data_IF_824256131408
#
_entry.id   IF_824256131408
#
_cell.length_a   1.000
_cell.length_b   1.000
_cell.length_c   1.000
_cell.angle_alpha   90.00
_cell.angle_beta   90.00
_cell.angle_gamma   90.00
#
_symmetry.space_group_name_H-M   'P 1'
#
loop_
_entity.id
_entity.type
_entity.pdbx_description
1 polymer ?
#
# COMPACT_ATOMS: atom_id res chain seq x y z
N UNK A 1 23.54 -17.33 59.89
CA UNK A 1 22.99 -16.48 59.20
C UNK A 1 22.78 -16.37 58.08
N UNK A 2 23.85 -17.16 56.95
CA UNK A 2 23.31 -16.88 55.44
C UNK A 2 21.83 -17.89 54.95
N UNK A 3 21.15 -18.11 55.16
CA UNK A 3 19.50 -18.38 54.88
C UNK A 3 18.94 -16.90 54.86
N UNK A 4 19.08 -16.31 56.05
CA UNK A 4 18.13 -15.21 55.89
C UNK A 4 17.89 -14.18 54.97
N UNK A 5 19.48 -13.51 54.13
CA UNK A 5 19.91 -13.12 52.74
C UNK A 5 19.30 -13.48 51.96
N UNK A 6 19.18 -14.58 51.51
CA UNK A 6 18.73 -15.44 49.90
C UNK A 6 17.59 -15.60 50.02
N UNK A 7 16.40 -15.48 51.48
CA UNK A 7 15.05 -15.06 51.15
C UNK A 7 14.43 -13.88 50.91
N UNK A 8 15.20 -12.66 51.61
CA UNK A 8 14.73 -11.06 50.93
C UNK A 8 15.51 -11.00 49.90
N UNK A 9 16.54 -10.94 49.06
CA UNK A 9 16.42 -10.95 47.87
C UNK A 9 15.37 -11.65 46.36
N UNK A 10 15.37 -12.87 47.01
CA UNK A 10 14.21 -13.84 45.96
C UNK A 10 12.86 -13.20 46.43
N UNK A 11 12.42 -12.87 47.45
CA UNK A 11 11.08 -12.16 47.29
C UNK A 11 10.17 -10.97 46.22
N UNK A 12 10.91 -10.04 45.89
CA UNK A 12 10.45 -8.96 45.10
C UNK A 12 10.53 -9.76 43.34
N UNK A 13 11.42 -10.83 43.72
CA UNK A 13 11.87 -11.49 42.16
C UNK A 13 10.23 -12.34 41.95
N UNK A 14 9.88 -13.06 42.96
CA UNK A 14 8.85 -13.60 42.86
C UNK A 14 7.22 -13.11 42.56
N UNK A 15 7.40 -11.45 43.15
CA UNK A 15 6.34 -10.99 43.15
C UNK A 15 6.02 -10.30 41.58
N UNK A 16 7.25 -9.94 40.76
CA UNK A 16 7.55 -9.33 39.75
C UNK A 16 6.39 -10.88 38.83
N UNK A 17 7.49 -12.35 38.77
CA UNK A 17 6.75 -13.46 37.91
C UNK A 17 5.63 -13.67 38.70
N UNK A 18 4.59 -13.31 39.52
CA UNK A 18 3.14 -13.48 39.52
C UNK A 18 2.58 -12.04 39.16
N UNK A 19 3.21 -11.33 39.24
CA UNK A 19 2.35 -9.73 38.17
C UNK A 19 1.85 -10.26 36.91
N UNK A 20 3.61 -10.59 36.51
CA UNK A 20 3.84 -11.09 34.84
C UNK A 20 2.75 -12.18 34.71
N UNK A 21 2.79 -13.39 34.96
CA UNK A 21 1.72 -14.36 35.24
C UNK A 21 0.63 -14.27 35.25
N UNK A 22 -0.24 -13.26 35.77
CA UNK A 22 -1.17 -12.71 36.13
C UNK A 22 -1.89 -11.91 35.20
N UNK A 23 -1.00 -10.91 34.46
CA UNK A 23 -1.02 -10.16 33.80
C UNK A 23 -1.57 -11.02 31.92
N UNK A 24 -0.91 -12.07 31.94
CA UNK A 24 -0.84 -12.59 30.85
C UNK A 24 -1.79 -13.75 30.76
N UNK A 25 -2.26 -14.10 31.94
CA UNK A 25 -3.85 -14.79 32.18
C UNK A 25 -4.94 -13.94 32.07
N UNK A 26 -4.96 -12.63 32.23
CA UNK A 26 -5.59 -11.41 31.67
C UNK A 26 -5.45 -11.35 30.39
N UNK A 27 -4.44 -11.01 29.86
CA UNK A 27 -4.68 -10.78 28.28
C UNK A 27 -4.76 -11.85 27.28
N UNK A 28 -4.82 -13.18 28.06
CA UNK A 28 -5.32 -14.65 27.34
C UNK A 28 -6.63 -14.55 27.87
N UNK A 29 -7.06 -14.09 28.18
CA UNK A 29 -8.58 -14.19 28.43
C UNK A 29 -9.16 -12.97 27.92
N UNK A 30 -8.92 -11.69 27.82
CA UNK A 30 -9.46 -11.24 26.76
C UNK A 30 -9.21 -11.35 24.99
N UNK A 31 -8.01 -11.91 24.86
CA UNK A 31 -7.97 -12.35 23.83
C UNK A 31 -8.82 -13.57 23.07
N UNK A 32 -9.46 -14.01 24.28
CA UNK A 32 -10.37 -15.43 24.15
C UNK A 32 -11.62 -14.77 23.66
N UNK A 33 -12.20 -13.55 24.66
CA UNK A 33 -13.44 -12.65 24.37
C UNK A 33 -13.50 -11.99 23.43
N UNK A 34 -12.47 -11.55 22.92
CA UNK A 34 -11.76 -10.89 21.00
C UNK A 34 -12.28 -11.82 20.33
N UNK A 35 -11.92 -13.22 20.51
CA UNK A 35 -11.87 -14.14 19.51
C UNK A 35 -13.35 -14.68 18.90
N UNK A 36 -13.97 -14.71 20.26
CA UNK A 36 -15.54 -15.25 20.43
C UNK A 36 -15.98 -14.04 19.77
N UNK A 37 -16.38 -12.93 19.94
CA UNK A 37 -16.85 -11.79 19.40
C UNK A 37 -16.82 -11.59 17.97
N UNK A 38 -15.56 -11.32 17.32
CA UNK A 38 -15.09 -11.81 16.27
C UNK A 38 -15.68 -12.75 15.28
N UNK A 39 -16.48 -13.97 15.84
CA UNK A 39 -17.11 -14.86 15.25
C UNK A 39 -18.38 -14.24 15.34
N UNK A 40 -18.44 -14.07 16.50
CA UNK A 40 -20.20 -13.40 16.75
C UNK A 40 -20.61 -12.60 15.02
N UNK A 41 -19.59 -11.60 15.37
CA UNK A 41 -19.88 -10.44 14.52
C UNK A 41 -19.51 -11.05 12.73
N UNK A 42 -18.65 -11.59 12.65
CA UNK A 42 -18.49 -12.81 11.03
C UNK A 42 -20.04 -13.22 10.56
N UNK A 43 -20.63 -13.84 11.79
CA UNK A 43 -21.98 -14.37 11.45
C UNK A 43 -22.96 -13.41 11.60
N UNK A 44 -22.99 -12.69 12.25
CA UNK A 44 -24.09 -11.72 11.61
C UNK A 44 -23.69 -10.91 10.26
N UNK A 45 -22.50 -10.81 9.90
CA UNK A 45 -22.54 -10.21 8.83
C UNK A 45 -22.24 -11.12 7.76
N UNK A 46 -22.24 -12.34 7.75
CA UNK A 46 -22.81 -13.23 6.80
C UNK A 46 -24.31 -13.27 6.55
N UNK A 47 -25.11 -12.99 7.86
CA UNK A 47 -26.82 -13.41 7.79
C UNK A 47 -27.48 -11.89 6.77
N UNK A 48 -26.52 -10.49 7.11
CA UNK A 48 -26.96 -9.35 6.69
C UNK A 48 -26.48 -9.36 5.06
N UNK A 49 -25.15 -10.44 4.36
CA UNK A 49 -24.78 -10.51 3.13
C UNK A 49 -26.25 -11.19 2.46
N UNK A 50 -26.76 -12.09 3.59
CA UNK A 50 -27.47 -13.33 2.55
C UNK A 50 -28.91 -12.37 3.02
N UNK A 51 -29.23 -11.46 3.86
CA UNK A 51 -30.43 -10.62 3.62
C UNK A 51 -30.25 -9.83 2.32
N UNK A 52 -29.42 -8.75 2.16
CA UNK A 52 -28.85 -8.31 1.03
C UNK A 52 -29.39 -9.05 -0.28
N UNK A 53 -28.89 -10.07 -0.59
CA UNK A 53 -28.61 -10.55 -1.55
C UNK A 53 -30.26 -11.32 -1.68
N UNK A 54 -31.36 -11.42 -0.71
CA UNK A 54 -32.56 -12.28 -0.93
C UNK A 54 -33.38 -10.52 -1.59
N UNK A 55 -33.26 -9.31 -0.83
CA UNK A 55 -33.97 -8.13 -0.84
C UNK A 55 -33.16 -7.59 -2.62
N UNK A 56 -32.05 -8.02 -3.41
CA UNK A 56 -31.57 -7.90 -4.30
C UNK A 56 -32.39 -8.67 -5.13
N UNK A 57 -32.68 -10.31 -5.01
CA UNK A 57 -33.42 -10.56 -5.64
C UNK A 57 -34.83 -10.19 -5.83
N UNK A 58 -35.70 -10.17 -4.85
CA UNK A 58 -37.05 -9.70 -4.93
C UNK A 58 -36.82 -8.28 -5.58
N UNK A 59 -36.06 -7.60 -5.45
CA UNK A 59 -35.84 -6.25 -6.43
C UNK A 59 -36.08 -6.79 -8.00
N UNK A 60 -35.47 -7.41 -8.47
CA UNK A 60 -35.17 -7.71 -9.72
C UNK A 60 -36.32 -8.61 -10.37
N UNK A 61 -37.03 -9.59 -9.50
CA UNK A 61 -38.30 -10.03 -9.73
C UNK A 61 -39.36 -9.35 -10.14
N UNK A 62 -39.10 -7.59 -9.17
CA UNK A 62 -40.65 -6.96 -9.23
C UNK A 62 -40.18 -5.95 -10.87
N UNK A 63 -39.09 -6.16 -10.77
CA UNK A 63 -38.83 -5.14 -12.28
C UNK A 63 -38.85 -6.42 -13.34
N UNK A 64 -38.92 -7.07 -13.24
CA UNK A 64 -39.36 -8.19 -14.10
C UNK A 64 -40.86 -7.94 -14.45
N UNK A 65 -41.76 -8.43 -13.49
CA UNK A 65 -43.08 -8.19 -13.59
C UNK A 65 -43.77 -6.91 -13.78
N UNK A 66 -43.18 -5.66 -13.76
CA UNK A 66 -43.12 -4.20 -14.42
C UNK A 66 -43.23 -4.72 -15.36
N UNK A 67 -42.07 -5.05 -15.87
CA UNK A 67 -41.83 -4.91 -17.91
C UNK A 67 -42.76 -5.81 -18.28
N UNK A 68 -43.16 -7.10 -17.84
CA UNK A 68 -43.97 -7.71 -18.45
C UNK A 68 -45.36 -7.92 -18.25
N UNK A 69 -46.05 -6.82 -17.63
CA UNK A 69 -47.65 -5.94 -17.66
C UNK A 69 -46.90 -5.00 -18.49
N UNK A 70 -46.27 -4.36 -18.44
CA UNK A 70 -46.11 -3.14 -19.97
C UNK A 70 -45.92 -3.94 -21.36
N UNK A 71 -45.59 -4.99 -21.78
CA UNK A 71 -45.51 -5.74 -23.06
C UNK A 71 -47.23 -6.82 -23.09
N UNK A 72 -47.78 -6.87 -21.82
CA UNK A 72 -48.94 -7.19 -22.24
C UNK A 72 -50.31 -6.15 -22.52
N UNK A 73 -49.94 -4.93 -21.89
CA UNK A 73 -50.91 -4.11 -22.62
C UNK A 73 -50.73 -3.31 -24.03
N UNK A 74 -49.12 -3.41 -24.39
CA UNK A 74 -49.21 -3.13 -25.47
C UNK A 74 -49.70 -4.30 -27.03
N UNK A 75 -50.08 -5.28 -26.23
CA UNK A 75 -50.89 -6.19 -27.05
C UNK A 75 -52.10 -6.01 -27.14
N UNK A 76 -52.90 -5.24 -26.45
CA UNK A 76 -54.52 -5.35 -26.24
C UNK A 76 -54.27 -3.87 -27.12
N UNK A 77 -53.25 -3.10 -27.43
CA UNK A 77 -53.47 -1.63 -28.13
C UNK A 77 -53.33 -2.31 -29.65
N UNK A 78 -52.79 -3.20 -30.13
CA UNK A 78 -52.30 -3.78 -31.54
C UNK A 78 -53.87 -4.18 -32.39
N UNK A 79 -54.76 -4.65 -31.79
CA UNK A 79 -56.17 -5.64 -32.47
C UNK A 79 -57.02 -4.20 -32.84
N UNK A 80 -57.02 -3.12 -32.87
CA UNK A 80 -58.01 -2.00 -32.40
C UNK A 80 -57.20 -1.00 -34.23
N UNK A 81 -56.46 -0.69 -34.88
CA UNK A 81 -56.16 -0.58 -35.71
C UNK A 81 -56.32 -1.26 -37.37
N UNK A 82 -56.94 -1.86 -37.97
CA UNK A 82 -57.20 -2.10 -39.33
C UNK A 82 -58.66 -1.76 -40.08
N UNK A 83 -58.71 -0.29 -40.65
CA UNK A 83 -59.68 -0.11 -41.12
C UNK A 83 -59.18 1.53 -41.73
N UNK A 84 -59.17 1.80 -43.38
CA UNK A 84 -59.34 2.50 -43.79
C UNK A 84 -57.76 3.05 -44.46
N UNK A 85 -58.04 2.93 -45.71
CA UNK A 85 -57.02 3.42 -46.94
C UNK A 85 -57.12 4.82 -47.29
N UNK A 86 -55.57 5.35 -47.74
CA UNK A 86 -55.89 6.33 -48.69
C UNK A 86 -54.66 6.43 -49.78
N UNK A 87 -54.59 6.78 -50.65
CA UNK A 87 -53.93 6.34 -52.05
C UNK A 87 -52.81 8.09 -52.49
N UNK A 88 -52.31 8.01 -53.30
CA UNK A 88 -51.45 8.78 -53.87
C UNK A 88 -49.78 9.53 -52.75
N UNK A 89 -48.87 10.32 -53.45
CA UNK A 89 -48.76 9.97 -54.81
C UNK A 89 -47.16 9.78 -55.33
N UNK A 90 -46.54 8.67 -56.01
CA UNK A 90 -45.03 8.40 -56.74
C UNK A 90 -43.88 10.18 -56.57
N UNK A 91 -42.78 9.27 -56.12
CA UNK A 91 -41.51 9.69 -56.73
C UNK A 91 -40.42 9.58 -56.85
N UNK A 92 -39.48 8.48 -57.57
CA UNK A 92 -38.08 8.14 -57.36
C UNK A 92 -37.44 7.39 -56.75
N UNK A 93 -36.81 6.29 -57.71
CA UNK A 93 -35.89 6.11 -58.03
C UNK A 93 -34.58 5.21 -56.87
N UNK A 94 -34.37 3.71 -57.46
CA UNK A 94 -33.35 3.02 -57.23
C UNK A 94 -32.50 2.33 -55.85
N UNK A 95 -32.16 1.18 -56.34
CA UNK A 95 -31.16 -0.32 -56.23
C UNK A 95 -31.58 -0.90 -55.03
N UNK A 96 -31.96 -2.43 -55.99
CA UNK A 96 -31.82 -3.24 -55.91
C UNK A 96 -31.14 -4.60 -54.92
N UNK A 97 -31.97 -5.27 -54.71
CA UNK A 97 -30.70 -6.78 -54.36
C UNK A 97 -31.81 -7.12 -52.98
N UNK A 98 -32.63 -8.31 -54.08
CA UNK A 98 -32.67 -9.83 -53.97
C UNK A 98 -32.59 -10.40 -52.35
N UNK A 99 -33.99 -11.44 -52.16
CA UNK A 99 -34.09 -12.57 -51.32
C UNK A 99 -32.93 -13.22 -50.79
N UNK A 100 -33.04 -13.46 -49.34
CA UNK A 100 -32.97 -15.26 -48.79
C UNK A 100 -33.26 -15.03 -47.80
N UNK A 101 -35.03 -15.33 -47.75
CA UNK A 101 -35.27 -16.40 -46.19
C UNK A 101 -34.37 -17.66 -46.70
N UNK A 102 -34.36 -17.86 -45.02
CA UNK A 102 -34.62 -19.09 -44.48
C UNK A 102 -34.18 -19.34 -42.96
N UNK A 103 -35.05 -19.77 -41.29
CA UNK A 103 -34.61 -19.42 -40.69
C UNK A 103 -34.33 -21.22 -39.46
N UNK A 104 -32.97 -20.98 -38.78
CA UNK A 104 -32.82 -22.06 -37.72
C UNK A 104 -32.34 -21.48 -36.38
N UNK A 105 -33.47 -21.49 -35.10
CA UNK A 105 -33.22 -22.46 -34.21
C UNK A 105 -32.08 -22.32 -33.07
N UNK A 106 -32.16 -22.86 -31.74
CA UNK A 106 -31.74 -22.40 -30.48
C UNK A 106 -30.18 -23.19 -30.65
N UNK A 107 -29.45 -22.96 -29.45
CA UNK A 107 -28.43 -23.69 -28.53
C UNK A 107 -28.31 -22.85 -27.68
N UNK A 108 -28.90 -22.90 -26.17
CA UNK A 108 -27.65 -22.17 -25.36
C UNK A 108 -26.10 -22.91 -25.36
N UNK A 109 -25.69 -22.12 -24.69
CA UNK A 109 -24.31 -22.91 -23.72
C UNK A 109 -23.05 -21.41 -23.56
N UNK A 110 -22.93 -20.71 -22.70
CA UNK A 110 -21.67 -20.86 -21.82
C UNK A 110 -20.48 -20.50 -22.71
N UNK A 111 -20.08 -18.89 -22.76
CA UNK A 111 -18.74 -18.76 -22.41
C UNK A 111 -18.50 -17.44 -22.40
N UNK A 112 -17.63 -17.13 -21.21
CA UNK A 112 -17.20 -16.06 -20.21
C UNK A 112 -16.28 -15.38 -21.01
N UNK A 113 -15.97 -14.38 -21.99
CA UNK A 113 -14.85 -13.38 -22.06
C UNK A 113 -15.42 -12.06 -22.50
N UNK A 114 -14.82 -11.34 -21.25
CA UNK A 114 -14.59 -10.07 -21.31
C UNK A 114 -13.91 -9.24 -22.54
N UNK A 115 -14.18 -8.71 -23.65
CA UNK A 115 -14.23 -7.66 -24.96
C UNK A 115 -14.34 -6.40 -24.49
N UNK A 116 -12.76 -6.36 -24.13
CA UNK A 116 -12.31 -4.49 -24.14
C UNK A 116 -12.68 -3.95 -25.52
N UNK A 117 -13.43 -3.24 -25.83
CA UNK A 117 -12.84 -2.12 -26.97
C UNK A 117 -12.24 -1.11 -26.84
N UNK A 118 -11.03 -0.76 -27.88
CA UNK A 118 -9.96 -0.35 -27.89
C UNK A 118 -10.61 1.35 -27.42
N UNK A 119 -9.57 2.24 -27.03
CA UNK A 119 -9.44 3.54 -26.89
C UNK A 119 -8.73 4.48 -28.43
N UNK A 120 -9.14 4.92 -29.33
CA UNK A 120 -8.03 5.82 -29.65
C UNK A 120 -8.10 6.96 -29.45
N UNK A 121 -7.17 7.58 -28.85
CA UNK A 121 -6.96 8.67 -28.68
C UNK A 121 -7.06 9.73 -29.88
N UNK A 122 -7.32 10.92 -29.53
CA UNK A 122 -6.90 12.46 -30.28
C UNK A 122 -6.61 13.21 -29.18
N UNK A 123 -5.48 13.26 -28.50
CA UNK A 123 -4.69 14.77 -28.75
C UNK A 123 -3.76 15.31 -29.22
N UNK A 124 -3.06 16.45 -29.76
CA UNK A 124 -3.77 17.78 -29.23
C UNK A 124 -3.37 18.77 -30.83
N UNK A 125 -3.50 19.89 -30.53
CA UNK A 125 -2.19 21.07 -29.61
C UNK A 125 -2.29 22.37 -30.47
N UNK A 126 -2.48 23.01 -28.62
CA UNK A 126 -2.21 24.67 -28.76
C UNK A 126 -2.84 25.51 -29.72
N UNK A 127 -3.59 26.30 -29.33
CA UNK A 127 -3.38 27.55 -29.26
C UNK A 127 -4.51 28.61 -28.67
N UNK A 128 -3.63 29.30 -27.72
CA UNK A 128 -4.23 30.48 -26.69
C UNK A 128 -4.50 31.44 -28.09
N UNK A 129 -5.07 32.11 -28.45
CA UNK A 129 -6.10 33.60 -28.29
C UNK A 129 -7.15 33.93 -28.40
N UNK A 130 -7.58 34.85 -27.65
CA UNK A 130 -8.00 35.93 -27.85
C UNK A 130 -8.99 36.59 -28.77
N UNK A 131 -9.90 36.70 -29.17
CA UNK A 131 -10.65 37.86 -29.91
C UNK A 131 -12.14 37.91 -30.25
N UNK A 132 -13.04 38.55 -29.42
CA UNK A 132 -14.04 39.64 -29.61
C UNK A 132 -14.94 38.60 -30.10
N UNK A 133 -16.43 38.34 -29.12
CA UNK A 133 -17.59 38.69 -29.26
C UNK A 133 -18.47 38.93 -30.37
N UNK A 134 -19.54 38.41 -30.55
CA UNK A 134 -20.51 38.15 -31.31
C UNK A 134 -21.90 37.50 -30.64
N UNK A 135 -22.66 38.34 -30.51
CA UNK A 135 -24.08 37.17 -29.71
C UNK A 135 -24.60 36.35 -31.10
N UNK A 136 -25.61 35.46 -30.53
CA UNK A 136 -26.65 34.90 -31.13
C UNK A 136 -27.70 34.49 -30.10
N UNK A 137 -28.61 34.81 -30.28
CA UNK A 137 -29.82 34.68 -30.00
C UNK A 137 -30.49 33.42 -29.07
N UNK A 138 -30.72 33.33 -28.26
CA UNK A 138 -31.80 32.75 -27.55
C UNK A 138 -33.37 33.12 -27.72
N UNK A 139 -34.22 31.54 -28.42
CA UNK A 139 -35.55 31.66 -28.82
C UNK A 139 -36.49 31.35 -28.03
N UNK A 140 -37.45 32.71 -27.39
CA UNK A 140 -38.09 32.38 -26.63
C UNK A 140 -39.43 31.85 -26.69
N UNK A 141 -40.16 31.01 -28.33
CA UNK A 141 -40.73 30.53 -28.80
C UNK A 141 -41.32 29.07 -28.30
N UNK A 142 -40.37 28.23 -27.97
CA UNK A 142 -40.38 26.95 -27.40
C UNK A 142 -40.84 26.47 -26.09
N UNK A 143 -40.90 27.60 -25.22
CA UNK A 143 -41.32 27.42 -23.68
C UNK A 143 -42.68 27.85 -23.32
N UNK A 144 -43.50 28.52 -24.68
CA UNK A 144 -45.13 28.87 -24.78
C UNK A 144 -45.90 27.50 -25.11
N UNK A 145 -45.39 26.77 -25.75
CA UNK A 145 -45.99 25.28 -26.69
C UNK A 145 -46.36 24.36 -25.15
N UNK A 146 -44.39 24.40 -24.62
CA UNK A 146 -44.82 23.36 -23.63
C UNK A 146 -45.31 24.08 -21.90
N UNK A 147 -45.85 25.20 -21.70
CA UNK A 147 -46.84 25.36 -20.73
C UNK A 147 -47.90 25.44 -21.12
N UNK A 148 -48.29 25.65 -22.03
CA UNK A 148 -49.53 25.57 -22.84
C UNK A 148 -50.19 24.32 -22.86
N UNK A 149 -49.12 23.49 -23.37
CA UNK A 149 -49.82 22.07 -23.52
C UNK A 149 -50.04 21.60 -22.12
N UNK A 150 -48.47 21.80 -20.82
CA UNK A 150 -49.07 21.65 -19.38
C UNK A 150 -50.41 22.11 -18.65
N UNK A 151 -51.03 23.62 -19.20
CA UNK A 151 -51.74 24.36 -18.57
C UNK A 151 -53.47 23.03 -19.39
N UNK A 152 -52.87 23.22 -20.30
CA UNK A 152 -54.58 22.29 -21.18
C UNK A 152 -54.76 21.01 -20.73
N UNK A 153 -53.40 20.36 -20.18
CA UNK A 153 -53.93 18.96 -19.07
C UNK A 153 -54.73 19.57 -18.25
N UNK A 154 -54.04 20.35 -17.17
CA UNK A 154 -54.40 20.48 -15.76
C UNK A 154 -55.97 21.16 -16.08
N UNK A 155 -56.29 21.83 -16.91
CA UNK A 155 -58.18 21.85 -17.38
C UNK A 155 -58.86 20.77 -17.83
N UNK A 156 -58.09 19.58 -18.00
CA UNK A 156 -59.15 18.40 -18.97
C UNK A 156 -59.50 17.58 -17.90
N UNK A 157 -59.06 17.40 -16.66
CA UNK A 157 -59.63 16.18 -15.99
C UNK A 157 -59.69 16.59 -14.49
N UNK A 158 -61.22 16.85 -14.00
CA UNK A 158 -61.40 16.31 -13.00
C UNK A 158 -62.03 15.12 -12.32
N UNK A 159 -61.18 14.63 -12.90
CA UNK A 159 -60.95 13.00 -11.84
C UNK A 159 -60.78 12.91 -10.85
N UNK A 160 -60.70 12.07 -10.23
CA UNK A 160 -59.98 11.57 -8.56
C UNK A 160 -58.81 10.84 -9.47
N UNK A 161 -58.93 10.17 -10.24
CA UNK A 161 -57.21 9.58 -11.00
C UNK A 161 -56.30 10.99 -11.16
N UNK A 162 -56.54 11.99 -11.76
CA UNK A 162 -55.13 13.17 -12.01
C UNK A 162 -54.76 13.76 -10.36
N UNK A 163 -55.72 13.91 -9.86
CA UNK A 163 -55.74 14.67 -8.25
C UNK A 163 -54.65 13.32 -7.67
N UNK A 164 -54.59 11.49 -7.60
CA UNK A 164 -54.14 10.68 -7.21
C UNK A 164 -52.78 10.87 -8.07
N UNK A 165 -52.74 10.71 -9.12
CA UNK A 165 -51.42 10.93 -10.38
C UNK A 165 -50.65 12.07 -9.55
N UNK A 166 -50.75 12.97 -9.23
CA UNK A 166 -50.55 14.66 -8.93
C UNK A 166 -49.98 14.16 -7.56
N UNK A 167 -50.82 13.36 -6.57
CA UNK A 167 -50.20 12.61 -5.01
C UNK A 167 -49.01 11.87 -5.39
N UNK A 168 -49.17 10.96 -6.08
CA UNK A 168 -48.15 9.77 -5.89
C UNK A 168 -46.49 10.45 -6.53
N UNK A 169 -46.96 11.73 -7.67
CA UNK A 169 -45.52 12.31 -8.34
C UNK A 169 -45.05 13.13 -6.97
N UNK A 170 -45.96 13.84 -6.21
CA UNK A 170 -45.18 14.26 -4.73
C UNK A 170 -44.39 13.29 -3.96
N UNK A 171 -44.87 12.21 -4.26
CA UNK A 171 -44.16 11.47 -3.32
C UNK A 171 -43.05 10.25 -3.85
N UNK A 172 -43.06 9.70 -5.25
CA UNK A 172 -42.17 9.27 -5.73
C UNK A 172 -40.80 10.85 -5.63
N UNK A 173 -40.99 12.34 -6.10
CA UNK A 173 -40.04 13.61 -5.95
C UNK A 173 -39.41 13.71 -4.48
N UNK A 174 -40.27 13.33 -3.57
CA UNK A 174 -39.76 13.04 -2.09
C UNK A 174 -39.22 12.05 -2.04
N UNK A 175 -39.73 11.04 -2.19
CA UNK A 175 -38.24 9.97 -1.75
C UNK A 175 -37.40 9.85 -2.96
N UNK A 176 -37.25 10.45 -4.37
CA UNK A 176 -35.77 10.65 -5.02
C UNK A 176 -35.33 11.99 -4.37
N UNK A 177 -35.58 12.80 -3.67
CA UNK A 177 -34.79 13.55 -3.04
C UNK A 177 -33.83 13.03 -1.73
N UNK A 178 -34.89 11.97 -1.10
CA UNK A 178 -34.14 11.40 -0.10
C UNK A 178 -33.09 10.57 -0.40
N UNK A 179 -33.37 10.10 -1.70
CA UNK A 179 -32.60 8.96 -1.97
C UNK A 179 -30.88 10.10 -2.77
N UNK A 180 -31.19 10.75 -3.18
CA UNK A 180 -30.43 11.79 -3.89
C UNK A 180 -29.59 12.45 -2.21
N UNK A 181 -30.18 12.97 -1.42
CA UNK A 181 -29.81 13.21 -0.35
C UNK A 181 -28.51 11.96 1.07
N UNK A 182 -29.17 10.77 0.69
CA UNK A 182 -28.44 9.35 1.58
C UNK A 182 -27.43 9.58 0.44
N UNK A 183 -27.54 9.21 -0.89
CA UNK A 183 -26.30 8.48 -1.94
C UNK A 183 -25.57 10.32 -1.92
N UNK A 184 -25.39 11.15 -1.72
CA UNK A 184 -24.59 12.37 -1.75
C UNK A 184 -24.02 12.42 -0.11
N UNK A 185 -24.79 11.85 0.69
CA UNK A 185 -24.12 11.04 2.56
C UNK A 185 -22.94 10.38 2.59
N UNK A 186 -23.72 9.48 1.72
CA UNK A 186 -23.06 7.83 1.41
C UNK A 186 -21.10 8.35 0.50
N UNK A 187 -21.57 9.28 -0.17
CA UNK A 187 -20.23 9.58 -1.31
C UNK A 187 -19.50 10.00 -0.29
N UNK A 188 -19.86 11.12 0.61
CA UNK A 188 -18.98 12.18 1.62
C UNK A 188 -18.33 11.35 2.13
N UNK A 189 -18.85 10.16 3.35
CA UNK A 189 -18.57 8.32 4.34
C UNK A 189 -17.54 7.53 3.60
N UNK A 190 -17.70 8.03 2.08
CA UNK A 190 -17.16 6.41 1.40
C UNK A 190 -15.40 6.62 2.00
N UNK A 191 -14.20 5.83 2.50
CA UNK A 191 -13.34 6.21 3.10
C UNK A 191 -12.40 6.45 1.29
N UNK A 192 -11.08 7.42 1.45
CA UNK A 192 -10.45 7.63 0.17
C UNK A 192 -9.67 6.46 -0.39
N UNK A 193 -9.59 6.68 -1.21
CA UNK A 193 -8.67 5.60 -2.03
C UNK A 193 -7.40 5.98 -2.05
N UNK A 194 -6.64 5.41 -1.61
CA UNK A 194 -5.15 5.22 -1.89
C UNK A 194 -4.34 4.43 -2.63
N UNK A 195 -3.72 4.94 -3.14
CA UNK A 195 -2.37 3.98 -4.10
C UNK A 195 -1.05 2.78 -3.56
N UNK A 196 -0.78 2.35 -2.74
CA UNK A 196 0.78 2.02 -2.14
C UNK A 196 2.00 2.06 -2.99
N UNK A 197 2.52 2.90 -3.03
CA UNK A 197 3.97 2.49 -3.30
C UNK A 197 4.88 1.50 -3.35
N UNK A 198 4.53 0.92 -2.91
CA UNK A 198 5.36 -0.58 -2.78
C UNK A 198 4.82 -1.56 -3.56
N UNK A 199 3.28 -2.12 -3.29
CA UNK A 199 2.68 -3.12 -4.03
C UNK A 199 2.40 -2.47 -5.13
N UNK A 200 1.92 -0.78 -5.42
CA UNK A 200 1.03 -0.70 -6.56
C UNK A 200 -0.34 -0.67 -6.39
N UNK A 201 -1.05 -1.20 -5.17
CA UNK A 201 -2.53 -1.88 -5.09
C UNK A 201 -3.19 -0.50 -4.14
N UNK A 202 -4.90 -0.69 -4.02
CA UNK A 202 -5.38 0.63 -4.36
C UNK A 202 -5.90 -0.13 -2.49
N UNK A 203 -5.71 0.93 -1.90
CA UNK A 203 -6.62 0.45 -0.49
C UNK A 203 -7.24 1.65 -0.30
N UNK A 204 -8.19 1.50 1.03
CA UNK A 204 -9.01 2.39 2.08
C UNK A 204 -7.91 3.03 2.72
N UNK A 205 -8.23 4.47 2.78
CA UNK A 205 -7.75 5.26 3.79
C UNK A 205 -7.48 4.55 5.71
N UNK A 206 -8.10 3.90 5.91
CA UNK A 206 -8.13 2.81 7.27
C UNK A 206 -7.39 2.25 6.85
N UNK A 207 -6.64 1.45 6.23
CA UNK A 207 -5.48 0.91 6.44
C UNK A 207 -4.23 1.43 5.74
N UNK A 208 -4.08 2.64 5.95
CA UNK A 208 -2.68 3.13 5.98
C UNK A 208 -1.90 3.33 7.18
N UNK A 209 -0.79 2.53 6.46
CA UNK A 209 0.46 3.71 7.83
C UNK A 209 1.00 4.66 7.06
N UNK A 210 0.80 5.93 7.73
CA UNK A 210 1.90 7.11 7.59
C UNK A 210 3.09 6.83 8.43
N UNK A 211 4.49 7.32 7.84
CA UNK A 211 5.19 7.71 8.40
C UNK A 211 5.52 8.78 8.95
N UNK A 212 5.59 9.59 10.49
CA UNK A 212 5.68 10.67 10.89
C UNK A 212 6.59 11.75 10.28
N UNK A 213 7.35 11.11 10.27
CA UNK A 213 8.93 11.73 9.61
C UNK A 213 8.58 12.52 8.37
N UNK A 214 8.34 11.80 7.42
CA UNK A 214 8.15 12.13 6.08
C UNK A 214 6.70 12.41 5.66
N UNK A 215 5.73 12.07 5.96
CA UNK A 215 3.96 11.67 5.64
C UNK A 215 3.66 11.09 4.43
N UNK A 216 4.87 10.07 4.56
CA UNK A 216 5.07 9.29 3.26
C UNK A 216 3.35 8.37 3.70
N UNK A 217 3.12 7.00 2.73
CA UNK A 217 1.84 6.38 3.19
C UNK A 217 2.15 4.65 2.36
N UNK A 218 1.81 4.16 3.25
CA UNK A 218 1.94 2.95 2.49
C UNK A 218 1.02 1.67 3.03
N UNK A 219 0.62 0.33 2.44
CA UNK A 219 -0.44 -0.56 2.88
C UNK A 219 0.35 -1.21 4.55
N UNK A 220 -0.14 -1.90 5.05
CA UNK A 220 0.41 -1.88 6.63
C UNK A 220 1.31 -3.21 6.48
N UNK A 221 0.92 -3.78 5.60
CA UNK A 221 1.70 -5.48 5.27
C UNK A 221 3.16 -4.94 4.24
N UNK A 222 3.02 -3.66 3.57
CA UNK A 222 4.41 -3.27 2.74
C UNK A 222 5.47 -2.84 3.68
N UNK A 223 4.74 -2.01 4.69
CA UNK A 223 5.50 -1.39 5.42
C UNK A 223 6.32 -2.56 6.73
N UNK A 224 5.67 -3.48 6.67
CA UNK A 224 5.84 -4.23 7.98
C UNK A 224 6.69 -5.29 7.39
N UNK A 225 6.64 -5.83 6.41
CA UNK A 225 7.50 -6.44 5.27
C UNK A 225 9.05 -5.88 5.18
N UNK A 226 9.05 -4.84 4.53
CA UNK A 226 9.80 -3.93 4.84
C UNK A 226 10.86 -3.44 5.77
N UNK A 227 10.65 -3.36 6.78
CA UNK A 227 11.21 -2.94 8.22
C UNK A 227 11.77 -4.82 8.97
N UNK A 228 10.42 -5.86 8.55
CA UNK A 228 11.03 -6.67 9.13
C UNK A 228 12.50 -7.48 8.24
N UNK A 229 12.24 -7.32 6.73
CA UNK A 229 13.09 -7.43 5.69
C UNK A 229 14.80 -6.55 6.00
N UNK A 230 14.36 -5.03 6.18
CA UNK A 230 15.70 -4.55 6.96
C UNK A 230 16.21 -4.99 8.18
N UNK A 231 15.58 -5.35 9.47
CA UNK A 231 15.49 -5.84 10.76
C UNK A 231 16.88 -7.36 10.49
N UNK A 232 16.28 -7.92 9.64
CA UNK A 232 17.10 -9.04 9.21
C UNK A 232 18.18 -9.39 8.66
N UNK A 233 17.98 -8.32 7.58
CA UNK A 233 19.35 -7.74 6.83
C UNK A 233 20.52 -6.61 8.15
N UNK A 234 20.02 -6.26 9.33
CA UNK A 234 20.68 -5.55 10.08
C UNK A 234 20.83 -4.30 9.78
N UNK A 235 20.32 -3.83 9.02
CA UNK A 235 20.39 -2.30 8.40
C UNK A 235 19.58 -1.52 9.40
N UNK A 236 20.42 -0.62 9.67
CA UNK A 236 20.09 0.87 10.76
C UNK A 236 20.75 1.88 10.01
N UNK A 237 19.95 3.34 10.33
CA UNK A 237 18.06 3.10 10.41
C UNK A 237 17.30 2.78 9.19
N UNK A 238 15.92 2.40 9.56
CA UNK A 238 15.07 1.89 8.89
C UNK A 238 14.23 3.17 8.08
N UNK A 239 15.21 3.35 6.82
CA UNK A 239 14.85 4.88 5.73
C UNK A 239 13.49 4.01 5.19
N UNK A 240 12.75 5.41 5.10
CA UNK A 240 11.36 5.11 4.10
C UNK A 240 11.44 4.36 3.36
N UNK A 241 10.72 3.34 2.00
CA UNK A 241 11.10 2.87 0.55
C UNK A 241 10.90 4.64 0.05
N UNK A 242 9.66 5.72 0.18
CA UNK A 242 9.89 6.70 -1.20
C UNK A 242 10.96 7.35 -0.62
N UNK A 243 11.09 7.36 0.80
CA UNK A 243 12.16 8.88 0.79
C UNK A 243 13.82 8.07 -0.06
N UNK A 244 14.11 6.87 0.15
CA UNK A 244 15.28 6.24 -0.07
C UNK A 244 14.91 6.61 -2.13
N UNK A 245 14.14 6.27 -2.34
CA UNK A 245 13.86 6.35 -4.19
C UNK A 245 13.96 8.16 -4.47
N UNK A 246 13.46 8.73 -3.64
CA UNK A 246 13.35 10.45 -3.91
C UNK A 246 14.26 11.04 -2.86
N UNK A 247 15.66 11.66 -3.32
CA UNK A 247 16.69 12.01 -2.55
C UNK A 247 16.23 13.18 -1.58
N UNK A 248 16.33 12.50 -0.28
CA UNK A 248 16.12 13.46 0.92
C UNK A 248 16.25 12.86 2.09
N UNK A 249 17.63 12.57 2.47
CA UNK A 249 17.45 12.09 3.91
C UNK A 249 17.39 13.06 5.02
N UNK A 250 16.73 13.36 5.57
CA UNK A 250 16.19 13.89 6.94
C UNK A 250 16.96 12.81 8.29
N UNK A 251 17.79 12.54 8.87
CA UNK A 251 18.27 12.24 9.67
C UNK A 251 18.42 13.22 10.93
N UNK A 252 17.73 12.07 11.61
CA UNK A 252 17.66 12.63 12.84
C UNK A 252 17.85 11.69 14.04
N UNK A 253 18.87 11.17 14.72
CA UNK A 253 19.47 9.98 15.49
C UNK A 253 19.70 10.88 17.07
N UNK A 254 18.78 10.71 17.64
CA UNK A 254 18.57 11.64 18.74
C UNK A 254 19.94 11.01 20.31
N UNK A 255 20.68 12.28 20.98
CA UNK A 255 21.09 11.34 21.86
C UNK A 255 20.74 10.44 22.53
N UNK A 256 19.30 10.14 22.84
CA UNK A 256 18.58 8.97 23.60
C UNK A 256 18.71 7.20 23.13
N UNK A 257 18.96 7.27 21.46
CA UNK A 257 19.53 6.08 21.16
C UNK A 257 20.79 5.86 21.31
N UNK A 258 21.85 6.65 21.07
CA UNK A 258 23.27 6.41 22.16
C UNK A 258 22.98 5.54 23.51
N UNK A 259 22.62 6.26 24.62
CA UNK A 259 22.05 5.94 25.83
C UNK A 259 20.83 4.72 25.71
N UNK A 260 20.02 4.72 24.77
CA UNK A 260 19.72 3.38 24.92
C UNK A 260 20.32 1.75 24.48
N UNK A 261 21.38 2.16 23.66
CA UNK A 261 22.45 1.46 22.72
C UNK A 261 23.21 0.96 23.99
N UNK A 262 24.00 2.41 24.89
CA UNK A 262 24.72 1.54 26.23
C UNK A 262 23.88 0.86 27.39
N UNK A 263 22.52 1.21 27.04
CA UNK A 263 21.87 0.10 27.91
C UNK A 263 21.29 -1.06 27.56
N UNK A 264 21.54 -1.12 26.43
CA UNK A 264 21.31 -2.62 25.55
C UNK A 264 22.45 -3.32 26.09
N UNK A 265 24.04 -2.93 25.48
CA UNK A 265 24.96 -3.38 25.72
C UNK A 265 25.64 -3.85 27.07
N UNK A 266 25.19 -2.99 28.14
CA UNK A 266 25.78 -3.07 29.73
C UNK A 266 24.89 -4.54 29.96
N UNK A 267 24.26 -5.05 29.76
CA UNK A 267 23.66 -6.35 29.55
C UNK A 267 25.14 -7.54 29.20
N UNK A 268 25.65 -7.41 28.04
CA UNK A 268 26.29 -8.31 27.46
C UNK A 268 27.92 -7.95 27.67
N UNK A 269 27.99 -6.80 28.25
CA UNK A 269 29.47 -6.13 28.03
C UNK A 269 30.11 -5.65 29.36
N UNK A 270 31.34 -5.53 29.48
CA UNK A 270 31.47 -4.92 30.77
C UNK A 270 32.83 -3.69 30.46
N UNK A 271 32.69 -2.49 31.16
CA UNK A 271 33.44 -1.70 31.10
C UNK A 271 35.03 -2.05 31.75
N UNK A 272 35.98 -2.06 30.69
CA UNK A 272 37.11 -2.11 31.17
C UNK A 272 37.95 -0.35 31.23
N UNK A 273 38.83 -0.05 32.26
CA UNK A 273 39.15 1.60 32.43
C UNK A 273 40.23 1.04 31.95
N UNK A 274 41.11 1.75 31.14
CA UNK A 274 42.96 1.52 31.05
C UNK A 274 43.62 2.91 32.09
N UNK A 275 43.99 2.33 33.14
CA UNK A 275 44.85 2.73 33.96
C UNK A 275 45.98 4.16 33.51
N UNK A 276 45.93 3.78 32.16
CA UNK A 276 47.11 4.55 31.47
C UNK A 276 46.32 5.82 30.46
N UNK A 277 45.53 5.69 30.18
CA UNK A 277 45.41 6.57 28.89
C UNK A 277 43.45 7.10 29.77
N UNK A 278 43.40 6.41 30.86
CA UNK A 278 41.74 6.47 31.41
C UNK A 278 40.71 6.20 30.20
N UNK A 279 40.77 6.40 29.24
CA UNK A 279 39.36 5.82 28.10
C UNK A 279 38.92 4.29 28.54
N UNK A 280 37.80 4.47 28.35
CA UNK A 280 37.07 2.83 28.39
C UNK A 280 36.95 2.63 27.36
N UNK A 281 36.18 0.80 27.37
CA UNK A 281 36.23 -0.32 26.17
C UNK A 281 35.18 -0.97 26.91
N UNK A 282 34.26 -1.19 25.83
CA UNK A 282 33.43 -2.35 26.53
C UNK A 282 34.06 -4.10 25.96
N UNK A 283 34.17 -4.70 26.76
CA UNK A 283 34.46 -6.29 26.56
C UNK A 283 33.47 -7.03 27.18
N UNK A 284 33.12 -8.11 26.11
CA UNK A 284 32.10 -9.07 26.25
C UNK A 284 32.10 -9.53 27.93
N UNK A 285 31.15 -10.06 28.47
CA UNK A 285 30.91 -10.63 29.59
C UNK A 285 31.47 -11.63 30.13
N UNK A 286 31.43 -13.04 28.96
CA UNK A 286 31.89 -14.28 28.90
C UNK A 286 33.39 -14.33 28.30
N UNK A 287 33.93 -13.70 27.69
CA UNK A 287 35.36 -13.68 27.34
C UNK A 287 36.36 -12.63 28.43
N UNK A 288 36.05 -11.96 29.20
CA UNK A 288 36.37 -11.00 30.31
C UNK A 288 36.34 -12.10 31.24
N UNK A 289 35.20 -12.97 31.84
CA UNK A 289 35.50 -14.02 32.74
C UNK A 289 36.04 -15.24 32.43
N UNK A 290 35.82 -15.76 31.63
CA UNK A 290 36.98 -16.50 30.90
C UNK A 290 38.47 -16.47 31.25
N UNK A 291 39.01 -14.74 31.27
CA UNK A 291 39.86 -14.67 30.99
C UNK A 291 40.99 -13.82 32.40
N UNK A 292 41.49 -14.67 33.10
CA UNK A 292 42.11 -14.65 34.04
C UNK A 292 43.01 -13.34 33.94
N UNK A 293 43.62 -13.41 33.32
CA UNK A 293 45.22 -11.98 33.13
C UNK A 293 45.17 -12.19 31.55
N UNK A 294 44.46 -10.86 31.32
CA UNK A 294 45.01 -10.51 29.80
C UNK A 294 46.35 -9.78 29.93
N UNK A 295 47.38 -11.11 29.15
CA UNK A 295 48.53 -11.16 28.90
C UNK A 295 48.90 -10.40 27.39
N UNK A 296 50.00 -9.03 27.42
CA UNK A 296 49.99 -8.38 26.42
C UNK A 296 51.50 -8.66 26.52
N UNK A 297 51.45 -9.78 25.58
CA UNK A 297 52.73 -10.37 24.67
C UNK A 297 53.69 -8.91 24.11
N UNK A 298 55.01 -8.78 25.02
CA UNK A 298 56.21 -8.15 24.84
C UNK A 298 56.52 -8.45 23.01
N UNK A 299 56.10 -8.20 22.32
CA UNK A 299 56.84 -8.44 21.04
C UNK A 299 55.85 -7.77 19.52
N UNK A 300 55.11 -6.88 19.99
CA UNK A 300 54.40 -6.61 19.37
C UNK A 300 54.29 -4.97 19.03
N UNK A 301 53.16 -4.46 17.98
CA UNK A 301 53.50 -3.14 17.76
C UNK A 301 53.02 -1.95 19.27
N UNK A 302 53.75 -1.16 19.16
CA UNK A 302 53.37 -0.04 20.47
C UNK A 302 52.08 -0.22 20.84
N UNK A 303 51.71 -0.67 22.32
CA UNK A 303 50.58 -0.52 22.25
C UNK A 303 49.70 0.49 22.40
N UNK A 304 48.45 0.54 22.46
CA UNK A 304 47.40 1.25 22.16
C UNK A 304 46.06 0.49 23.02
N UNK A 305 45.79 1.77 24.07
CA UNK A 305 44.56 1.22 24.82
C UNK A 305 43.02 1.05 24.25
N UNK A 306 42.95 1.85 22.73
CA UNK A 306 42.02 1.29 22.34
C UNK A 306 42.21 0.57 20.95
N UNK A 307 43.05 -0.44 20.72
CA UNK A 307 43.46 -1.48 20.56
C UNK A 307 43.80 -1.05 19.00
N UNK A 308 43.88 0.43 18.55
CA UNK A 308 44.18 1.05 17.34
C UNK A 308 45.19 0.39 16.43
N UNK A 309 46.36 0.20 17.48
CA UNK A 309 47.88 -0.19 17.02
C UNK A 309 47.84 -1.91 16.63
N UNK A 310 47.37 -2.40 17.24
CA UNK A 310 47.11 -3.92 17.29
C UNK A 310 46.64 -3.89 15.90
N UNK A 311 45.51 -3.41 15.75
CA UNK A 311 44.68 -4.04 14.85
C UNK A 311 45.24 -3.13 13.76
N UNK A 312 45.57 -2.37 13.35
CA UNK A 312 46.22 -1.89 12.34
C UNK A 312 47.77 -2.72 12.05
N UNK A 313 48.40 -3.25 12.91
CA UNK A 313 49.37 -3.92 12.73
C UNK A 313 48.64 -5.19 12.03
N UNK A 314 47.69 -5.89 12.66
CA UNK A 314 46.97 -7.24 12.27
C UNK A 314 46.31 -7.07 10.75
N UNK A 315 45.93 -5.52 10.19
CA UNK A 315 45.50 -5.70 8.58
C UNK A 315 46.80 -5.93 7.96
N UNK A 316 47.83 -4.91 8.17
CA UNK A 316 49.14 -5.04 7.50
C UNK A 316 49.71 -6.66 7.34
N UNK A 317 49.47 -7.43 8.45
CA UNK A 317 49.95 -8.53 8.47
C UNK A 317 49.23 -9.79 7.94
N UNK A 318 47.48 -9.40 7.76
CA UNK A 318 46.56 -10.21 7.42
C UNK A 318 46.26 -9.71 5.63
N UNK A 319 46.83 -8.52 5.02
CA UNK A 319 46.21 -7.96 4.27
C UNK A 319 45.06 -7.53 4.29
N UNK A 320 44.10 -7.41 5.06
CA UNK A 320 42.56 -6.82 5.34
C UNK A 320 42.72 -4.85 4.67
N UNK A 321 41.13 -5.13 4.48
CA UNK A 321 41.24 -3.60 3.45
C UNK A 321 40.67 -3.16 4.62
N UNK A 322 40.06 -1.40 4.56
CA UNK A 322 39.34 -0.73 5.20
C UNK A 322 38.55 -0.74 4.20
N UNK A 323 37.03 -0.35 4.30
CA UNK A 323 36.16 0.48 3.48
C UNK A 323 36.54 1.84 3.03
N UNK A 324 36.79 2.01 2.05
CA UNK A 324 36.74 3.78 1.98
C UNK A 324 35.61 4.39 2.06
N UNK A 325 34.47 4.12 2.79
CA UNK A 325 33.33 4.88 2.64
C UNK A 325 33.68 5.48 4.34
N UNK A 326 33.53 4.33 4.97
CA UNK A 326 33.35 4.24 6.33
C UNK A 326 34.40 4.04 7.08
N UNK A 327 35.76 3.86 6.91
CA UNK A 327 36.59 3.27 7.25
C UNK A 327 36.44 2.11 8.02
N UNK A 328 35.52 1.35 8.26
CA UNK A 328 35.26 -0.06 8.91
C UNK A 328 36.31 -1.26 8.29
N UNK A 329 36.80 -1.70 8.97
CA UNK A 329 37.53 -2.77 8.52
C UNK A 329 36.98 -3.89 7.78
N UNK A 330 37.53 -4.67 6.47
CA UNK A 330 37.06 -5.97 5.91
C UNK A 330 37.73 -6.65 5.68
N UNK A 331 37.78 -8.10 6.16
CA UNK A 331 38.28 -9.39 5.78
C UNK A 331 37.19 -10.00 4.31
N UNK A 332 37.95 -10.88 3.19
CA UNK A 332 37.36 -11.68 2.67
C UNK A 332 38.40 -12.80 2.90
N UNK A 333 36.63 -13.39 3.04
CA UNK A 333 36.74 -14.85 3.47
C UNK A 333 36.89 -15.76 2.18
N UNK A 334 36.03 -15.54 1.28
CA UNK A 334 35.72 -16.49 0.13
C UNK A 334 35.06 -15.79 -1.01
N UNK A 335 34.94 -15.98 -2.56
CA UNK A 335 34.61 -15.35 -3.30
C UNK A 335 35.14 -14.41 -3.99
N UNK A 336 34.32 -13.38 -4.74
CA UNK A 336 34.75 -12.33 -5.99
C UNK A 336 35.78 -11.07 -4.69
N UNK A 337 36.07 -10.66 -5.38
CA UNK A 337 36.69 -9.14 -4.94
C UNK A 337 35.68 -8.04 -4.94
N UNK A 338 34.48 -8.16 -5.36
CA UNK A 338 33.72 -7.33 -4.96
C UNK A 338 32.99 -7.07 -3.79
N UNK A 339 33.57 -6.27 -2.75
CA UNK A 339 32.95 -6.15 -1.65
C UNK A 339 31.80 -5.38 -1.13
N UNK A 340 30.52 -5.51 -0.30
CA UNK A 340 29.45 -4.54 0.06
C UNK A 340 29.80 -4.24 1.43
N UNK A 341 29.95 -2.69 1.83
CA UNK A 341 30.44 -2.66 3.58
C UNK A 341 29.02 -2.51 3.84
N UNK A 342 28.88 -3.35 5.08
CA UNK A 342 27.98 -3.98 5.74
C UNK A 342 28.06 -3.16 6.87
N UNK A 343 28.69 -1.94 7.26
CA UNK A 343 28.05 -0.72 8.37
C UNK A 343 26.99 -0.16 7.81
N UNK A 344 26.02 -0.32 9.02
CA UNK A 344 24.86 0.68 8.34
C UNK A 344 24.96 2.38 8.27
N UNK A 345 24.10 1.91 6.93
CA UNK A 345 24.00 3.54 6.18
C UNK A 345 25.25 3.91 5.18
N UNK A 346 26.28 2.90 5.29
CA UNK A 346 27.44 3.26 4.17
C UNK A 346 27.00 2.85 2.69
N UNK A 347 26.88 1.75 2.78
CA UNK A 347 26.59 1.54 1.42
C UNK A 347 27.57 1.23 0.25
N UNK A 348 28.67 1.67 0.72
CA UNK A 348 29.96 1.56 -0.45
C UNK A 348 30.21 0.04 -0.63
N UNK A 349 30.32 0.16 -2.25
CA UNK A 349 30.72 -0.73 -2.69
C UNK A 349 32.23 -0.87 -2.98
N UNK A 350 33.76 -1.76 -2.95
CA UNK A 350 34.34 -1.61 -2.83
C UNK A 350 35.07 -2.62 -3.81
N UNK A 351 36.21 -2.80 -4.02
CA UNK A 351 37.72 -4.09 -4.52
C UNK A 351 38.21 -4.19 -3.36
N UNK A 352 38.11 -5.88 -3.42
CA UNK A 352 39.45 -5.53 -2.04
C UNK A 352 40.38 -6.31 -2.52
N UNK A 353 40.83 -5.64 -3.95
CA UNK A 353 42.54 -6.26 -4.08
C UNK A 353 42.86 -4.79 -4.35
N UNK A 354 42.39 -3.93 -4.90
CA UNK A 354 43.43 -2.54 -5.27
C UNK A 354 42.52 -1.50 -4.09
N UNK A 355 41.60 -2.00 -3.49
CA UNK A 355 40.70 -1.15 -2.33
C UNK A 355 39.87 0.04 -2.56
N UNK A 356 39.70 0.46 -3.75
CA UNK A 356 39.18 1.34 -4.58
C UNK A 356 37.69 1.52 -4.22
N UNK A 357 36.89 2.29 -4.44
CA UNK A 357 35.43 2.32 -3.78
C UNK A 357 35.51 2.59 -5.73
N UNK A 358 33.93 1.19 -5.77
CA UNK A 358 33.49 1.35 -6.90
C UNK A 358 32.01 2.18 -7.10
N UNK A 359 31.27 2.24 -5.98
CA UNK A 359 30.08 3.24 -6.20
C UNK A 359 29.39 3.34 -4.55
N UNK A 360 28.80 4.17 -4.26
CA UNK A 360 27.58 4.13 -2.73
C UNK A 360 26.45 4.54 -3.29
N UNK A 361 26.54 3.26 -3.39
CA UNK A 361 24.20 3.05 -3.73
C UNK A 361 23.61 1.97 -3.05
N UNK A 362 22.68 1.98 -3.00
CA UNK A 362 21.95 0.19 -2.51
C UNK A 362 20.93 -0.16 -3.91
N UNK A 363 21.13 0.99 -5.30
CA UNK A 363 20.32 0.88 -6.42
C UNK A 363 21.32 -0.27 -7.03
N UNK A 364 20.49 -1.27 -7.21
CA UNK A 364 21.04 -2.62 -8.14
C UNK A 364 21.66 -1.96 -9.95
N UNK A 365 20.85 -0.90 -10.61
CA UNK A 365 21.12 -1.09 -11.30
C UNK A 365 22.88 0.00 -11.73
N UNK A 366 22.67 0.88 -10.36
CA UNK A 366 24.17 1.64 -10.43
C UNK A 366 25.59 0.83 -10.04
N UNK A 367 24.96 -0.25 -9.39
CA UNK A 367 25.92 -1.26 -8.37
C UNK A 367 26.76 -1.93 -10.15
N UNK A 368 25.52 -2.91 -10.74
CA UNK A 368 25.75 -3.43 -11.66
C UNK A 368 26.77 -2.67 -12.46
N UNK A 369 26.62 -1.57 -13.38
CA UNK A 369 26.89 -0.13 -14.17
C UNK A 369 28.46 -0.11 -13.69
N UNK A 370 28.76 0.20 -12.12
CA UNK A 370 29.94 0.46 -11.95
C UNK A 370 30.61 -0.64 -11.30
N UNK A 371 30.00 -1.94 -11.85
CA UNK A 371 31.34 -2.95 -11.36
C UNK A 371 31.70 -3.09 -12.76
N UNK A 372 31.02 -3.10 -13.86
CA UNK A 372 31.09 -3.39 -14.97
C UNK A 372 32.05 -2.58 -15.81
N UNK A 373 32.24 -1.60 -15.17
CA UNK A 373 33.45 -0.03 -15.72
C UNK A 373 34.56 -0.78 -14.93
N UNK A 374 34.69 -1.02 -13.29
CA UNK A 374 35.07 -1.35 -12.63
C UNK A 374 36.56 -2.28 -12.64
N UNK A 375 35.86 -3.63 -13.20
CA UNK A 375 36.52 -4.43 -13.57
C UNK A 375 36.42 -5.15 -15.19
N UNK A 376 36.55 -4.34 -16.01
CA UNK A 376 37.38 -4.04 -17.24
C UNK A 376 38.85 -3.72 -16.86
N UNK A 377 39.15 -2.60 -15.58
CA UNK A 377 40.67 -2.50 -15.22
C UNK A 377 41.35 -3.35 -14.15
N UNK A 378 40.22 -4.26 -13.62
CA UNK A 378 40.52 -5.15 -12.34
C UNK A 378 40.07 -6.48 -12.18
N UNK A 379 40.60 -7.11 -11.19
CA UNK A 379 40.22 -8.52 -11.39
C UNK A 379 39.29 -8.50 -10.56
N UNK A 380 37.84 -9.59 -11.16
CA UNK A 380 36.53 -9.56 -9.91
C UNK A 380 37.01 -11.51 -9.16
N UNK A 381 37.37 -11.83 -10.03
CA UNK A 381 37.82 -13.41 -9.40
C UNK A 381 39.34 -13.71 -9.56
N UNK A 382 39.95 -14.42 -8.57
CA UNK A 382 41.33 -14.60 -8.83
C UNK A 382 41.24 -15.88 -8.95
N UNK A 383 42.59 -15.74 -10.09
CA UNK A 383 42.81 -16.89 -11.23
C UNK A 383 42.83 -18.23 -10.36
N UNK A 384 42.32 -19.20 -10.46
CA UNK A 384 42.78 -20.75 -9.64
C UNK A 384 43.77 -21.08 -10.63
N UNK A 385 44.95 -21.35 -9.51
CA UNK A 385 46.23 -22.28 -10.28
C UNK A 385 46.09 -23.37 -9.98
#
# INVERSE_FOLDING_TARGET
MAGAVTSTLLRPYLHILSYLGARVLDMESQNGYLTADNERLSGEVSRLEDEVAELKAQARRAKAQSQTQIYVQDKSYRNVSRTLDVVRDSQSQKGKGREVYVPHTSTNEVDSKQFIPPRRQIEGSHASSSRHAGSAFYDPMYDRDFALAAALQAEQMPSQDGAFAASMQREFDGEDARLKAQMTTLKHTAPGIFECGICLEEFNVDVVARIDICGHQFCRTCILGHTAAKIDERRYPIVCPVCMADKGLKKQGDKQYEVFVEMQLAAFSVILHCRKCKNTVFVDKSEHAATEILKIEFGGPKHSCDGSSELKHLMQQRGWKYCPGCKTPAEKIDGCNHMTCMSPGCNTHFCYVCGEAITQSALRSEIKSALSAHYRRCRLFEDVA
#
